data_IF_093941102312
#
_entry.id   IF_093941102312
#
_cell.length_a   1.000
_cell.length_b   1.000
_cell.length_c   1.000
_cell.angle_alpha   90.00
_cell.angle_beta   90.00
_cell.angle_gamma   90.00
#
_symmetry.space_group_name_H-M   'P 1'
#
loop_
_entity.id
_entity.type
_entity.pdbx_description
1 polymer ?
#
# COMPACT_ATOMS: atom_id res chain seq x y z
N UNK A 1 8.33 10.52 7.73
CA UNK A 1 6.89 10.53 7.77
C UNK A 1 6.53 8.68 8.16
N UNK A 2 6.79 8.73 9.62
CA UNK A 2 6.65 7.13 10.43
C UNK A 2 5.00 6.93 9.92
N UNK A 3 4.55 5.64 9.66
CA UNK A 3 3.33 4.82 9.49
C UNK A 3 2.73 4.99 11.51
N UNK A 4 1.69 6.36 10.90
CA UNK A 4 1.18 6.62 12.14
C UNK A 4 0.06 5.93 12.70
N UNK A 5 -0.06 5.09 12.13
CA UNK A 5 -1.43 3.99 12.49
C UNK A 5 -1.01 2.42 13.18
N UNK A 6 -0.04 2.53 12.25
CA UNK A 6 0.91 1.22 12.60
C UNK A 6 2.15 1.42 14.28
N UNK A 7 2.21 3.30 14.08
CA UNK A 7 2.93 3.48 15.35
C UNK A 7 1.61 3.33 16.62
N UNK A 8 0.75 3.55 15.98
CA UNK A 8 -0.29 3.90 17.04
C UNK A 8 -1.01 2.65 17.90
N UNK A 9 -1.31 1.61 17.04
CA UNK A 9 -1.49 -0.01 17.26
C UNK A 9 0.17 -0.12 18.08
N UNK A 10 0.79 -0.45 17.81
CA UNK A 10 2.05 -0.39 18.80
C UNK A 10 2.07 0.13 19.83
N UNK A 11 1.72 1.22 19.99
CA UNK A 11 1.95 2.14 21.37
C UNK A 11 0.41 1.26 22.72
N UNK A 12 -0.74 1.32 21.68
CA UNK A 12 -1.85 0.68 22.52
C UNK A 12 -1.74 -0.96 23.30
N UNK A 13 -0.92 -1.47 21.88
CA UNK A 13 -0.92 -2.75 22.27
C UNK A 13 0.62 -2.75 23.83
N UNK A 14 1.31 -1.94 23.60
CA UNK A 14 2.24 -1.17 25.25
C UNK A 14 1.46 -0.91 26.02
N UNK A 15 0.23 -0.88 25.70
CA UNK A 15 -0.60 -0.05 27.08
C UNK A 15 -0.54 1.40 27.74
N UNK A 16 -0.06 2.24 26.39
CA UNK A 16 0.14 3.44 26.35
C UNK A 16 -1.28 4.11 26.59
N UNK A 17 -1.56 5.53 27.38
CA UNK A 17 -2.56 6.11 26.99
C UNK A 17 -2.79 6.97 26.12
N UNK A 18 -4.57 7.24 25.88
CA UNK A 18 -4.64 7.92 24.93
C UNK A 18 -4.05 9.47 24.93
N UNK A 19 -3.95 9.88 25.90
CA UNK A 19 -3.20 11.30 25.56
C UNK A 19 -1.06 11.67 25.61
N UNK A 20 -0.82 10.33 25.85
CA UNK A 20 0.94 10.06 25.58
C UNK A 20 0.97 9.76 24.16
N UNK A 21 -0.23 8.78 23.61
CA UNK A 21 -0.54 7.94 22.35
C UNK A 21 -0.48 9.47 21.44
N UNK A 22 -1.48 10.55 21.47
CA UNK A 22 -1.85 11.88 21.10
C UNK A 22 -0.65 12.70 20.70
N UNK A 23 -0.06 12.64 21.66
CA UNK A 23 1.25 14.00 22.02
C UNK A 23 2.31 13.20 21.43
N UNK A 24 2.64 11.95 20.89
CA UNK A 24 3.43 11.18 20.12
C UNK A 24 3.53 11.60 18.65
N UNK A 25 1.77 11.38 18.24
CA UNK A 25 1.68 11.43 16.97
C UNK A 25 1.25 12.90 16.81
N UNK A 26 1.30 13.82 17.37
CA UNK A 26 1.44 15.01 17.31
C UNK A 26 2.95 16.01 16.72
N UNK A 27 4.07 15.03 17.72
CA UNK A 27 5.11 15.17 17.59
C UNK A 27 5.79 15.17 16.26
N UNK A 28 5.11 13.84 15.44
CA UNK A 28 5.53 13.28 14.41
C UNK A 28 4.93 14.33 13.42
N UNK A 29 3.64 14.74 13.57
CA UNK A 29 3.14 15.67 12.42
C UNK A 29 3.58 16.77 12.33
N UNK A 30 4.33 17.27 13.74
CA UNK A 30 4.58 18.65 13.42
C UNK A 30 6.56 19.04 13.38
N UNK A 31 6.97 17.69 13.15
CA UNK A 31 8.58 17.40 12.29
C UNK A 31 8.82 17.43 11.15
N UNK A 32 7.14 16.64 10.69
CA UNK A 32 7.49 16.61 9.28
C UNK A 32 6.79 17.17 8.28
N UNK A 33 5.61 18.13 8.93
CA UNK A 33 4.60 18.82 8.30
C UNK A 33 4.66 20.22 9.05
N UNK A 34 4.61 21.51 7.72
CA UNK A 34 4.25 22.49 8.57
C UNK A 34 2.53 22.58 8.49
N UNK A 35 2.15 22.63 9.78
CA UNK A 35 0.14 22.27 10.11
C UNK A 35 0.35 23.63 11.37
N UNK A 36 -0.40 23.97 11.77
CA UNK A 36 -1.11 24.22 12.81
C UNK A 36 -1.10 23.01 14.35
N UNK A 37 -0.47 23.49 15.44
CA UNK A 37 -0.93 22.59 16.51
C UNK A 37 -2.52 21.78 16.64
N UNK A 38 -3.00 22.84 16.64
CA UNK A 38 -4.49 21.89 16.85
C UNK A 38 -5.12 21.16 15.35
N UNK A 39 -4.59 21.53 14.38
CA UNK A 39 -4.69 20.60 13.04
C UNK A 39 -4.03 19.18 13.53
N UNK A 40 -2.80 19.25 13.90
CA UNK A 40 -1.85 18.11 14.36
C UNK A 40 -2.52 17.45 15.26
N UNK A 41 -2.99 17.99 16.42
CA UNK A 41 -3.97 17.17 17.32
C UNK A 41 -5.11 16.85 16.98
N UNK A 42 -6.13 17.28 16.44
CA UNK A 42 -7.00 16.61 15.69
C UNK A 42 -6.89 15.54 14.55
N UNK A 43 -6.00 16.01 13.64
CA UNK A 43 -5.59 14.85 12.82
C UNK A 43 -4.99 13.25 13.68
N UNK A 44 -4.18 13.53 14.62
CA UNK A 44 -3.63 12.66 15.80
C UNK A 44 -5.14 11.78 16.74
N UNK A 45 -5.65 12.56 16.84
CA UNK A 45 -7.04 12.36 17.51
C UNK A 45 -7.94 10.85 16.29
N UNK A 46 -7.93 11.39 14.93
CA UNK A 46 -8.74 10.67 13.96
C UNK A 46 -7.70 9.49 13.56
N UNK A 47 -6.78 9.65 13.75
CA UNK A 47 -6.36 7.94 13.83
C UNK A 47 -5.67 7.51 14.85
N UNK A 48 -6.36 8.01 15.77
CA UNK A 48 -6.37 7.15 17.08
C UNK A 48 -7.77 6.34 17.26
N UNK A 49 -8.67 6.78 16.85
CA UNK A 49 -10.22 6.40 16.95
C UNK A 49 -10.56 5.54 16.20
N UNK A 50 -9.72 6.20 14.81
CA UNK A 50 -9.61 4.97 13.85
C UNK A 50 -9.11 3.83 13.98
N UNK A 51 -7.85 3.84 14.50
CA UNK A 51 -7.27 2.14 15.22
C UNK A 51 -7.69 1.40 16.12
N UNK A 52 -8.73 2.55 16.81
CA UNK A 52 -9.31 1.59 18.18
C UNK A 52 -10.48 1.13 17.68
N UNK A 53 -11.31 1.74 16.55
CA UNK A 53 -12.33 1.13 15.86
C UNK A 53 -12.50 0.20 15.16
N UNK A 54 -10.67 0.07 14.33
CA UNK A 54 -10.58 -0.88 13.53
C UNK A 54 -9.96 -1.88 13.86
N UNK A 55 -9.78 -1.80 14.95
CA UNK A 55 -8.69 -3.11 15.98
C UNK A 55 -9.96 -4.60 15.90
N UNK A 56 -9.15 -5.60 14.84
CA UNK A 56 -9.73 -6.44 14.53
C UNK A 56 -10.23 -7.36 15.93
N UNK A 57 -9.22 -7.47 16.88
CA UNK A 57 -9.66 -8.16 18.17
C UNK A 57 -10.62 -7.69 18.48
N UNK A 58 -11.42 -6.62 18.35
CA UNK A 58 -12.87 -6.42 18.69
C UNK A 58 -13.82 -6.44 17.78
N UNK A 59 -13.73 -7.52 16.52
CA UNK A 59 -14.82 -8.64 16.27
C UNK A 59 -15.10 -9.41 17.25
N UNK A 60 -16.39 -9.77 17.33
CA UNK A 60 -16.66 -10.82 17.72
C UNK A 60 -16.97 -12.27 17.44
N UNK A 61 -17.16 -11.86 16.06
CA UNK A 61 -17.98 -13.02 15.17
C UNK A 61 -16.51 -13.71 14.54
N UNK A 62 -16.19 -14.85 15.04
CA UNK A 62 -15.15 -16.25 14.88
C UNK A 62 -15.05 -16.04 13.13
N UNK A 63 -15.70 -16.08 12.07
CA UNK A 63 -15.54 -16.66 10.83
C UNK A 63 -15.41 -15.08 10.47
N UNK A 64 -16.04 -14.55 10.73
CA UNK A 64 -15.44 -12.58 10.03
C UNK A 64 -14.21 -12.17 10.43
N UNK A 65 -13.95 -12.26 12.23
CA UNK A 65 -12.51 -12.33 11.88
C UNK A 65 -11.31 -13.09 11.54
N UNK A 66 -11.62 -14.64 10.94
CA UNK A 66 -10.79 -15.21 10.43
C UNK A 66 -10.93 -14.72 8.63
N UNK A 67 -12.47 -14.11 8.30
CA UNK A 67 -12.16 -13.81 7.05
C UNK A 67 -11.56 -12.18 6.75
N UNK A 68 -11.30 -11.39 7.68
CA UNK A 68 -10.58 -9.93 7.58
C UNK A 68 -9.29 -10.33 7.91
N UNK A 69 -8.82 -11.35 8.56
CA UNK A 69 -7.37 -11.50 9.45
C UNK A 69 -6.45 -12.00 8.25
N UNK A 70 -4.85 -12.03 7.97
CA UNK A 70 -4.39 -12.47 6.95
C UNK A 70 -2.72 -13.26 7.27
N UNK A 71 -2.64 -14.35 6.71
CA UNK A 71 -1.04 -14.62 7.29
C UNK A 71 -0.02 -13.49 7.07
N UNK A 72 0.77 -13.74 8.10
CA UNK A 72 1.88 -12.56 8.70
C UNK A 72 3.15 -13.32 8.43
N UNK A 73 3.73 -13.18 7.63
CA UNK A 73 4.87 -13.44 7.15
C UNK A 73 5.98 -13.40 7.80
N UNK A 74 6.01 -13.05 8.97
CA UNK A 74 6.90 -12.38 10.07
C UNK A 74 7.99 -11.79 10.40
N UNK A 75 8.19 -11.29 8.81
CA UNK A 75 9.38 -10.45 8.42
C UNK A 75 9.14 -8.79 7.87
N UNK A 76 9.62 -8.19 8.34
CA UNK A 76 9.52 -6.51 8.10
C UNK A 76 10.61 -6.40 6.78
N UNK A 77 9.38 -5.63 6.44
CA UNK A 77 10.20 -4.50 4.48
C UNK A 77 11.79 -4.66 4.72
N UNK A 78 11.84 -3.59 5.86
CA UNK A 78 13.70 -3.62 6.39
C UNK A 78 14.23 -4.12 6.34
N UNK A 79 13.90 -5.85 7.11
CA UNK A 79 14.48 -6.88 7.24
C UNK A 79 14.59 -7.61 5.85
N UNK A 80 13.81 -7.66 4.83
CA UNK A 80 13.67 -8.31 3.57
C UNK A 80 14.79 -7.83 2.97
N UNK A 81 15.28 -6.41 3.24
CA UNK A 81 16.36 -5.84 2.76
C UNK A 81 15.72 -5.20 1.14
N UNK A 82 14.02 -4.47 1.81
CA UNK A 82 13.19 -4.10 0.35
C UNK A 82 13.01 -2.87 1.04
N UNK A 83 12.55 -1.61 0.10
CA UNK A 83 12.29 -0.56 1.27
C UNK A 83 12.39 1.07 -0.49
N UNK A 84 11.29 1.34 0.13
CA UNK A 84 11.42 2.33 -1.06
C UNK A 84 11.95 2.65 -2.36
N UNK A 85 13.14 2.94 -1.89
CA UNK A 85 14.26 4.17 -2.36
C UNK A 85 15.91 4.12 -2.39
N UNK A 86 16.18 2.62 -2.05
CA UNK A 86 17.55 1.93 -1.71
C UNK A 86 18.10 1.15 -3.06
N UNK A 87 19.02 0.96 -3.43
CA UNK A 87 19.67 -0.31 -4.19
C UNK A 87 19.44 -1.46 -4.05
N UNK A 88 19.09 -2.18 -2.63
CA UNK A 88 18.05 -3.04 -2.52
C UNK A 88 17.05 -3.04 -3.14
N UNK A 89 16.21 -2.86 -3.28
CA UNK A 89 14.66 -2.26 -3.90
C UNK A 89 15.33 -2.60 -5.30
N UNK A 90 15.95 -1.34 -5.88
CA UNK A 90 16.25 -1.72 -7.65
C UNK A 90 16.39 -3.09 -7.80
N UNK A 91 17.60 -3.54 -6.79
CA UNK A 91 18.34 -4.89 -6.95
C UNK A 91 17.39 -6.13 -7.04
N UNK A 92 16.02 -5.96 -5.36
CA UNK A 92 14.94 -6.99 -5.70
C UNK A 92 13.63 -6.70 -7.04
N UNK A 93 13.67 -5.62 -7.28
CA UNK A 93 12.60 -5.33 -8.22
C UNK A 93 13.25 -5.77 -9.93
N UNK A 94 14.17 -5.67 -9.64
CA UNK A 94 15.39 -6.27 -11.31
C UNK A 94 14.88 -7.62 -11.15
N UNK A 95 15.76 -8.28 -10.18
CA UNK A 95 14.80 -9.68 -9.83
C UNK A 95 14.04 -10.01 -10.40
N UNK A 96 12.91 -9.74 -9.97
CA UNK A 96 11.51 -10.14 -9.84
C UNK A 96 10.83 -10.05 -11.15
N UNK A 97 11.82 -8.53 -12.62
CA UNK A 97 11.18 -8.60 -13.70
C UNK A 97 12.08 -9.91 -14.54
N UNK A 98 13.28 -10.24 -14.10
CA UNK A 98 13.59 -11.03 -14.81
C UNK A 98 12.89 -12.34 -14.53
N UNK A 99 13.19 -12.98 -13.57
CA UNK A 99 11.70 -13.94 -13.09
C UNK A 99 10.64 -14.23 -13.64
N UNK A 100 10.16 -12.01 -13.91
CA UNK A 100 8.77 -12.62 -14.60
C UNK A 100 8.75 -12.61 -16.74
N UNK A 101 9.79 -12.33 -16.58
CA UNK A 101 10.19 -12.12 -18.25
C UNK A 101 9.44 -13.73 -18.85
N UNK A 102 8.67 -13.41 -20.28
CA UNK A 102 8.43 -14.68 -20.76
C UNK A 102 8.91 -14.82 -22.06
N UNK A 103 8.74 -15.81 -23.37
CA UNK A 103 8.95 -15.20 -24.26
C UNK A 103 8.77 -14.44 -25.34
N UNK A 104 7.51 -13.67 -25.26
CA UNK A 104 6.91 -12.62 -25.10
C UNK A 104 7.19 -11.26 -24.84
N UNK A 105 8.07 -10.59 -25.66
CA UNK A 105 8.59 -9.09 -25.00
C UNK A 105 7.18 -8.40 -25.39
N UNK A 106 7.55 -7.77 -24.59
CA UNK A 106 6.05 -6.26 -24.31
C UNK A 106 6.87 -5.23 -25.20
N UNK A 107 5.86 -4.25 -25.43
CA UNK A 107 6.60 -2.51 -26.34
C UNK A 107 7.31 -1.98 -25.01
N UNK A 108 6.57 -2.15 -23.52
CA UNK A 108 7.52 -1.43 -22.17
C UNK A 108 7.40 -2.68 -21.41
N UNK A 109 8.38 -3.13 -21.32
CA UNK A 109 8.50 -4.37 -20.34
C UNK A 109 8.74 -4.74 -18.71
N UNK A 110 8.78 -4.98 -18.19
CA UNK A 110 9.32 -4.81 -16.48
C UNK A 110 10.63 -5.12 -16.23
N UNK A 111 11.67 -5.29 -17.36
CA UNK A 111 13.07 -4.75 -17.46
C UNK A 111 13.26 -3.29 -17.54
N UNK A 112 12.10 -2.71 -17.91
CA UNK A 112 12.42 -1.14 -17.74
C UNK A 112 12.58 -0.76 -16.72
N UNK A 113 11.83 -0.96 -15.68
CA UNK A 113 11.47 -0.69 -14.52
C UNK A 113 10.88 0.93 -14.33
N UNK A 114 10.11 0.79 -15.60
CA UNK A 114 9.12 2.32 -15.44
C UNK A 114 7.85 2.19 -14.97
N UNK A 115 7.04 2.86 -14.35
CA UNK A 115 5.37 3.31 -14.01
C UNK A 115 4.35 1.69 -14.53
N UNK A 116 4.86 2.00 -15.54
CA UNK A 116 3.78 1.07 -16.34
C UNK A 116 4.29 -0.01 -17.09
N UNK A 117 3.26 -0.92 -17.51
CA UNK A 117 3.86 -1.88 -19.03
C UNK A 117 3.22 -1.72 -20.46
N UNK A 118 3.67 -1.55 -21.37
CA UNK A 118 3.05 -1.38 -22.60
C UNK A 118 2.95 -2.53 -23.64
N UNK A 119 2.02 -2.89 -24.31
CA UNK A 119 1.93 -3.61 -25.80
C UNK A 119 1.50 -3.01 -27.12
N UNK A 120 2.37 -3.01 -27.95
CA UNK A 120 2.02 -2.49 -29.32
C UNK A 120 1.01 -3.52 -30.04
N UNK A 121 -0.04 -2.95 -30.79
CA UNK A 121 -1.20 -3.45 -31.28
C UNK A 121 -0.22 -4.17 -32.74
N UNK A 122 0.72 -3.50 -33.20
CA UNK A 122 1.33 -4.41 -34.60
C UNK A 122 2.21 -5.36 -33.90
N UNK A 123 2.45 -5.77 -32.97
CA UNK A 123 3.22 -6.22 -32.11
C UNK A 123 2.59 -7.83 -32.07
N UNK A 124 1.53 -7.97 -32.04
CA UNK A 124 0.38 -8.72 -31.83
C UNK A 124 0.01 -10.13 -33.01
N UNK A 125 0.72 -10.86 -33.51
CA UNK A 125 0.42 -11.59 -34.36
C UNK A 125 -1.50 -11.91 -34.49
N UNK A 126 -1.82 -11.68 -35.59
CA UNK A 126 -3.25 -11.46 -36.38
C UNK A 126 -3.93 -10.38 -35.84
N UNK A 127 -3.46 -9.33 -35.75
CA UNK A 127 -3.86 -8.18 -35.09
C UNK A 127 -3.51 -7.40 -36.01
N UNK A 128 -4.70 -6.72 -37.11
CA UNK A 128 -4.56 -6.15 -38.52
C UNK A 128 -4.67 -4.37 -37.69
N UNK A 129 -4.08 -3.47 -37.38
CA UNK A 129 -4.89 -2.17 -37.33
C UNK A 129 -4.21 -1.18 -38.26
N UNK A 130 -4.83 0.08 -38.80
CA UNK A 130 -4.33 0.61 -39.90
C UNK A 130 -3.54 1.74 -38.89
N UNK A 131 -3.30 1.64 -37.73
CA UNK A 131 -2.44 2.92 -37.02
C UNK A 131 -1.88 2.33 -35.66
N UNK A 132 -0.51 2.64 -35.38
CA UNK A 132 0.33 2.25 -34.40
C UNK A 132 -0.18 2.44 -33.05
N UNK A 133 -1.07 1.87 -32.59
CA UNK A 133 -1.54 1.70 -31.44
C UNK A 133 -0.80 1.15 -30.23
N UNK A 134 -0.89 1.94 -28.95
CA UNK A 134 -0.61 1.41 -27.63
C UNK A 134 -1.21 0.91 -26.93
N UNK A 135 -1.39 0.16 -26.27
CA UNK A 135 -2.01 -0.18 -25.13
C UNK A 135 -1.31 -0.68 -23.64
N UNK A 136 -1.43 0.84 -23.12
CA UNK A 136 -0.42 0.86 -21.98
C UNK A 136 -1.44 0.71 -20.61
N UNK A 137 -0.33 0.00 -19.61
CA UNK A 137 -1.33 -0.85 -18.53
C UNK A 137 -0.66 -0.52 -17.29
N UNK A 138 -1.02 0.18 -15.73
CA UNK A 138 -0.16 0.49 -14.60
C UNK A 138 -0.96 0.09 -13.72
N UNK A 139 -0.35 -1.08 -12.61
CA UNK A 139 -1.00 -1.22 -11.46
C UNK A 139 -0.35 -0.65 -10.47
N UNK A 140 -1.35 -0.16 -9.44
CA UNK A 140 -0.94 0.63 -8.08
C UNK A 140 -1.10 -0.51 -6.75
N UNK A 141 -0.17 -0.36 -6.20
CA UNK A 141 -0.17 -0.96 -4.66
C UNK A 141 -0.97 -0.26 -3.81
N UNK A 142 -1.58 -0.31 -2.68
CA UNK A 142 -2.59 0.81 -2.17
C UNK A 142 -2.29 0.70 -0.62
N UNK A 143 -1.38 1.08 -0.33
CA UNK A 143 -1.30 1.82 1.13
C UNK A 143 -2.46 2.22 1.77
N UNK A 144 -3.36 1.82 1.87
CA UNK A 144 -4.52 2.38 2.75
C UNK A 144 -4.36 1.55 4.42
N UNK A 145 -5.72 2.71 4.83
CA UNK A 145 -6.09 2.21 6.33
C UNK A 145 -6.65 0.69 6.50
N UNK A 146 -7.43 0.26 5.31
CA UNK A 146 -7.54 -0.97 4.71
C UNK A 146 -6.49 -1.83 4.78
N UNK A 147 -5.26 -1.60 4.76
CA UNK A 147 -4.04 -2.89 4.98
C UNK A 147 -4.03 -3.88 5.95
N UNK A 148 -4.83 -3.42 6.56
CA UNK A 148 -5.15 -4.64 7.84
C UNK A 148 -6.05 -4.94 7.72
N UNK A 149 -7.25 -5.04 6.43
CA UNK A 149 -8.25 -5.93 6.52
C UNK A 149 -7.75 -6.25 4.58
N UNK A 150 -6.90 -6.55 4.38
CA UNK A 150 -6.65 -7.17 2.68
C UNK A 150 -7.61 -7.36 2.13
N UNK A 151 -8.52 -8.03 2.23
CA UNK A 151 -9.95 -8.54 1.72
C UNK A 151 -11.39 -7.24 1.53
N UNK A 152 -10.71 -6.37 2.43
CA UNK A 152 -12.04 -4.92 2.21
C UNK A 152 -10.94 -4.19 1.11
N UNK A 153 -10.00 -4.34 1.06
CA UNK A 153 -8.71 -3.11 0.45
C UNK A 153 -8.98 -3.76 -0.79
N UNK A 154 -9.14 -5.28 -0.69
CA UNK A 154 -9.88 -5.62 -2.36
C UNK A 154 -10.83 -5.13 -3.17
N UNK A 155 -11.51 -4.94 -2.04
CA UNK A 155 -13.07 -4.36 -2.96
C UNK A 155 -13.27 -3.01 -2.86
N UNK A 156 -12.16 -2.27 -2.45
CA UNK A 156 -12.00 -0.82 -2.67
C UNK A 156 -11.29 -0.79 -3.70
N UNK A 157 -10.27 -1.51 -3.61
CA UNK A 157 -9.42 -0.86 -5.38
C UNK A 157 -10.64 -1.20 -6.44
N UNK A 158 -11.57 -2.41 -6.27
CA UNK A 158 -12.08 -2.52 -7.63
C UNK A 158 -13.71 -1.71 -7.32
N UNK A 159 -13.98 -0.83 -6.91
CA UNK A 159 -15.15 -0.11 -6.61
C UNK A 159 -14.77 1.18 -7.27
N UNK A 160 -14.49 1.17 -8.72
CA UNK A 160 -14.36 2.36 -9.19
C UNK A 160 -15.84 2.61 -9.10
N UNK A 161 -16.34 4.29 -8.76
CA UNK A 161 -17.25 4.90 -8.91
C UNK A 161 -17.61 4.78 -10.73
N UNK A 162 -19.23 4.10 -10.61
CA UNK A 162 -20.34 4.83 -11.28
C UNK A 162 -20.08 6.40 -10.93
N UNK A 163 -19.80 7.21 -12.02
CA UNK A 163 -20.06 8.85 -11.76
C UNK A 163 -18.71 9.10 -11.12
N UNK A 164 -17.84 9.48 -12.86
CA UNK A 164 -17.90 11.46 -12.65
C UNK A 164 -17.51 11.48 -14.22
#
# INVERSE_FOLDING_TARGET
>A
MSDLEGLTRRLMEKGFNKEQIIRRLVTEYMDFKEIEKQKAISLSEAVYEECKKSDINSVSDPFMRKLLDFEKAGITVGKQGVGCRGSGDFFVHKLIAELSETEKKAFLSPDSLDDAGAVRLSDIKGFKTEEDLIIVSKMEGIHSRLSDFPFLCGFHVNSRNEIA
#
